data_IF_260100856632
#
_entry.id   IF_260100856632
#
_cell.length_a   1.000
_cell.length_b   1.000
_cell.length_c   1.000
_cell.angle_alpha   90.00
_cell.angle_beta   90.00
_cell.angle_gamma   90.00
#
_symmetry.space_group_name_H-M   'P 1'
#
loop_
_entity.id
_entity.type
_entity.pdbx_description
1 polymer ?
#
# COMPACT_ATOMS: atom_id res chain seq x y z
N UNK A 1 -20.62 33.10 11.48
CA UNK A 1 -19.88 31.93 10.53
C UNK A 1 -21.07 31.35 9.94
N UNK A 2 -21.62 31.31 8.30
CA UNK A 2 -22.43 30.58 8.31
C UNK A 2 -22.18 29.28 7.62
N UNK A 3 -22.92 27.94 7.90
CA UNK A 3 -22.80 26.82 7.60
C UNK A 3 -22.66 26.68 5.56
N UNK A 4 -22.91 27.43 4.92
CA UNK A 4 -22.38 27.83 3.84
C UNK A 4 -21.10 28.19 3.14
N UNK A 5 -20.40 29.10 4.24
CA UNK A 5 -18.85 29.34 4.21
C UNK A 5 -17.87 27.56 4.48
N UNK A 6 -18.55 27.26 5.89
CA UNK A 6 -17.75 25.85 5.75
C UNK A 6 -18.03 24.69 4.93
N UNK A 7 -19.18 24.28 3.91
CA UNK A 7 -19.71 23.41 3.36
C UNK A 7 -18.83 23.40 2.05
N UNK A 8 -18.41 25.05 1.26
CA UNK A 8 -17.51 25.58 0.51
C UNK A 8 -15.88 25.23 0.96
N UNK A 9 -15.77 25.53 1.93
CA UNK A 9 -14.21 25.12 2.14
C UNK A 9 -14.24 23.51 2.12
N UNK A 10 -15.00 23.09 2.95
CA UNK A 10 -15.33 21.27 2.77
C UNK A 10 -15.04 20.67 1.80
N UNK A 11 -15.79 21.66 -0.01
CA UNK A 11 -15.81 21.16 -0.95
C UNK A 11 -14.26 21.57 -1.54
N UNK A 12 -13.56 22.23 -1.91
CA UNK A 12 -12.22 22.95 -2.18
C UNK A 12 -11.35 21.98 -1.34
N UNK A 13 -11.43 21.19 -0.62
CA UNK A 13 -10.45 20.41 0.24
C UNK A 13 -10.97 18.66 -0.13
N UNK A 14 -11.88 18.55 -0.77
CA UNK A 14 -12.19 17.26 -1.24
C UNK A 14 -11.52 16.48 -2.38
N UNK A 15 -11.10 17.70 -3.23
CA UNK A 15 -10.32 17.13 -3.99
C UNK A 15 -8.99 16.91 -3.78
N UNK A 16 -8.07 17.81 -2.89
CA UNK A 16 -6.84 17.61 -2.05
C UNK A 16 -6.70 16.23 -1.31
N UNK A 17 -7.61 16.03 -0.98
CA UNK A 17 -7.66 15.08 0.14
C UNK A 17 -7.75 13.26 -1.33
N UNK A 18 -9.05 14.12 -1.82
CA UNK A 18 -9.28 12.42 -2.75
C UNK A 18 -7.51 12.15 -3.24
N UNK A 19 -6.86 13.54 -3.70
CA UNK A 19 -5.36 13.15 -4.66
C UNK A 19 -4.34 12.64 -3.63
N UNK A 20 -4.49 13.30 -2.32
CA UNK A 20 -3.75 12.63 -1.23
C UNK A 20 -3.53 11.29 -1.47
N UNK A 21 -5.27 10.69 -1.16
CA UNK A 21 -5.89 9.83 -0.60
C UNK A 21 -5.58 8.30 -2.12
N UNK A 22 -5.52 9.15 -3.25
CA UNK A 22 -5.06 7.99 -4.24
C UNK A 22 -3.72 8.46 -4.78
N UNK A 23 -2.67 9.14 -4.21
CA UNK A 23 -1.74 9.29 -4.12
C UNK A 23 -0.90 8.46 -3.10
N UNK A 24 -1.64 7.68 -1.93
CA UNK A 24 -1.15 6.76 -1.11
C UNK A 24 -1.76 5.86 -1.25
N UNK A 25 -3.16 5.47 -2.44
CA UNK A 25 -3.73 4.08 -2.94
C UNK A 25 -2.00 3.71 -3.75
N UNK A 26 -1.95 4.73 -4.86
CA UNK A 26 -0.56 4.45 -5.93
C UNK A 26 0.16 3.67 -5.31
N UNK A 27 0.95 4.38 -4.29
CA UNK A 27 2.41 3.69 -3.81
C UNK A 27 2.12 2.54 -3.28
N UNK A 28 0.53 2.27 -2.20
CA UNK A 28 0.34 1.20 -2.16
C UNK A 28 0.39 0.11 -2.96
N UNK A 29 -0.05 0.13 -4.19
CA UNK A 29 -0.25 -0.57 -5.51
C UNK A 29 0.97 -0.78 -5.88
N UNK A 30 1.84 0.26 -5.65
CA UNK A 30 3.43 -0.29 -6.58
C UNK A 30 4.28 -0.90 -5.16
N UNK A 31 3.41 -0.80 -4.03
CA UNK A 31 5.06 -1.89 -2.97
C UNK A 31 3.46 -3.25 -3.30
N UNK A 32 2.21 -3.20 -3.14
CA UNK A 32 2.42 -4.68 -3.90
C UNK A 32 2.71 -5.43 -5.15
N UNK A 33 2.77 -4.55 -5.84
CA UNK A 33 3.40 -5.34 -7.17
C UNK A 33 4.94 -5.80 -6.92
N UNK A 34 5.40 -4.62 -6.71
CA UNK A 34 7.07 -5.28 -6.47
C UNK A 34 7.29 -6.29 -5.20
N UNK A 35 6.32 -6.10 -4.15
CA UNK A 35 6.20 -7.83 -3.27
C UNK A 35 5.93 -8.52 -3.61
N UNK A 36 5.29 -8.56 -4.66
CA UNK A 36 4.60 -10.25 -5.39
C UNK A 36 5.71 -10.46 -6.37
N UNK A 37 6.33 -9.37 -7.26
CA UNK A 37 7.35 -9.66 -8.23
C UNK A 37 8.74 -10.04 -7.34
N UNK A 38 9.11 -10.07 -6.07
CA UNK A 38 10.36 -10.65 -5.27
C UNK A 38 9.50 -11.78 -4.90
N UNK A 39 9.11 -11.82 -4.28
CA UNK A 39 8.32 -13.09 -3.65
C UNK A 39 7.97 -14.18 -4.84
N UNK A 40 7.57 -13.84 -5.57
CA UNK A 40 7.57 -15.37 -6.67
C UNK A 40 8.67 -14.84 -7.64
N UNK A 41 8.93 -14.11 -7.84
CA UNK A 41 9.61 -13.87 -9.33
C UNK A 41 10.90 -14.28 -8.71
N UNK A 42 11.80 -13.98 -8.11
CA UNK A 42 12.91 -13.65 -6.84
C UNK A 42 12.93 -14.90 -6.06
N UNK A 43 12.05 -15.39 -5.00
CA UNK A 43 12.22 -16.41 -3.97
C UNK A 43 12.00 -15.51 -2.74
N UNK A 44 12.09 -14.62 -2.50
CA UNK A 44 12.41 -13.68 -1.10
C UNK A 44 11.72 -13.50 -0.08
N UNK A 45 12.18 -13.90 0.92
CA UNK A 45 11.53 -13.55 1.91
C UNK A 45 11.00 -12.24 2.71
N UNK A 46 10.13 -12.50 3.57
CA UNK A 46 9.47 -11.09 4.16
C UNK A 46 10.97 -10.13 4.61
N UNK A 47 11.77 -10.56 5.14
CA UNK A 47 13.12 -10.21 5.49
C UNK A 47 13.84 -9.26 4.54
N UNK A 48 13.90 -9.92 3.36
CA UNK A 48 14.65 -9.44 2.15
C UNK A 48 13.64 -8.36 1.45
N UNK A 49 12.68 -8.66 1.28
CA UNK A 49 11.52 -7.62 1.03
C UNK A 49 11.47 -6.41 1.43
N UNK A 50 11.46 -6.90 3.02
CA UNK A 50 11.86 -5.66 3.69
C UNK A 50 12.93 -4.26 3.82
N UNK A 51 13.90 -4.99 3.99
CA UNK A 51 15.43 -4.59 3.03
C UNK A 51 15.41 -3.78 2.20
N UNK A 52 14.66 -4.59 0.45
CA UNK A 52 14.90 -3.94 -0.46
C UNK A 52 13.65 -2.95 -0.65
N UNK A 53 12.81 -2.81 0.08
CA UNK A 53 11.80 -1.62 0.35
C UNK A 53 12.17 -0.48 1.06
N UNK A 54 13.20 -1.03 1.98
CA UNK A 54 14.20 0.25 2.82
C UNK A 54 13.33 0.24 4.14
N UNK A 55 12.76 -0.73 4.81
CA UNK A 55 11.93 -0.69 6.04
C UNK A 55 13.12 -0.80 6.97
N UNK A 56 13.33 -0.70 8.28
CA UNK A 56 13.94 -0.68 9.18
C UNK A 56 14.09 -2.38 9.37
N UNK A 57 13.19 -3.25 9.76
CA UNK A 57 12.68 -4.46 9.91
C UNK A 57 11.14 -5.02 9.62
N UNK A 58 11.34 -5.96 9.53
CA UNK A 58 10.22 -7.37 8.75
C UNK A 58 9.04 -7.07 9.67
N UNK A 59 8.87 -6.70 10.74
CA UNK A 59 7.65 -5.99 11.89
C UNK A 59 6.95 -4.96 11.42
N UNK A 60 7.75 -3.34 11.04
CA UNK A 60 7.14 -2.76 10.95
C UNK A 60 6.71 -2.86 9.13
N UNK A 61 7.76 -3.18 8.05
CA UNK A 61 7.20 -3.92 6.77
C UNK A 61 5.99 -4.20 6.98
N UNK A 62 5.47 -5.78 8.30
CA UNK A 62 4.27 -6.44 8.20
C UNK A 62 3.04 -5.41 8.66
N UNK A 63 3.36 -4.46 9.69
CA UNK A 63 2.16 -3.52 10.17
C UNK A 63 1.91 -2.92 9.16
N UNK A 64 2.95 -2.01 8.29
CA UNK A 64 2.24 -0.86 7.24
C UNK A 64 1.72 -1.72 6.23
N UNK A 65 2.05 -2.55 5.62
CA UNK A 65 1.71 -3.73 5.08
C UNK A 65 0.25 -3.65 5.11
N UNK A 66 -0.04 -4.23 6.53
CA UNK A 66 -1.89 -4.58 6.88
C UNK A 66 -2.37 -3.71 6.85
N UNK A 67 -1.94 -2.42 7.33
CA UNK A 67 -2.29 -0.84 7.49
C UNK A 67 -3.11 -0.84 5.94
N UNK A 68 -2.00 -0.39 5.11
CA UNK A 68 -1.83 -0.01 3.45
C UNK A 68 -2.92 -0.73 2.89
N UNK A 69 -2.54 -2.18 3.04
CA UNK A 69 -3.70 -3.39 2.10
C UNK A 69 -5.15 -3.78 2.92
N UNK A 70 -4.88 -4.05 4.07
CA UNK A 70 -5.90 -4.52 5.03
C UNK A 70 -5.60 -5.96 5.24
N UNK A 71 -4.09 -6.61 4.53
CA UNK A 71 -4.31 -7.91 4.39
C UNK A 71 -3.04 -8.16 4.97
N UNK A 72 -2.55 -9.19 5.59
CA UNK A 72 -1.05 -9.64 6.25
C UNK A 72 -0.56 -10.31 4.96
N UNK A 73 0.69 -10.16 4.58
CA UNK A 73 1.36 -10.60 3.25
C UNK A 73 1.19 -12.04 3.42
N UNK A 74 0.92 -12.47 4.37
CA UNK A 74 0.84 -14.13 4.54
C UNK A 74 -0.31 -14.54 3.80
N UNK A 75 -1.12 -14.20 3.52
CA UNK A 75 -2.79 -14.01 2.72
C UNK A 75 -2.59 -13.93 1.50
N UNK A 76 -1.43 -13.55 0.97
CA UNK A 76 -1.21 -13.21 -0.17
C UNK A 76 -0.48 -13.97 -0.70
N UNK A 77 0.66 -15.10 0.02
CA UNK A 77 0.85 -15.89 -0.98
C UNK A 77 0.51 -16.66 -1.78
N UNK A 78 -0.66 -17.40 -1.20
CA UNK A 78 -1.82 -18.28 -1.83
C UNK A 78 -2.37 -17.77 -3.46
N UNK A 79 -1.96 -16.06 -3.49
CA UNK A 79 -3.07 -15.87 -4.38
C UNK A 79 -1.72 -15.59 -5.78
N UNK A 80 -1.28 -17.20 -6.29
CA UNK A 80 -0.42 -16.55 -7.28
C UNK A 80 -1.32 -16.66 -8.45
N UNK A 81 -0.57 -15.72 -9.43
CA UNK A 81 -1.31 -15.33 -10.55
C UNK A 81 -1.04 -16.96 -11.30
N UNK A 82 -1.23 -17.17 -12.36
CA UNK A 82 -1.96 -18.32 -13.38
C UNK A 82 -1.17 -18.10 -14.16
N UNK A 83 0.19 -16.76 -14.72
CA UNK A 83 0.84 -16.59 -15.69
C UNK A 83 1.83 -16.21 -15.33
N UNK A 84 2.54 -16.45 -13.83
CA UNK A 84 4.16 -16.59 -14.15
C UNK A 84 4.90 -18.13 -14.09
N UNK A 85 4.43 -18.95 -14.64
CA UNK A 85 5.36 -19.84 -15.44
C UNK A 85 6.22 -19.56 -16.47
#
# INVERSE_FOLDING_TARGET
>A
MSPATCKRKLQKHHTHFQALHDEVRKHVALYLYLYLYLYWSRGYGNDEVAQYLRFTDTTNFRRSFKRWTGVVPSAIRGLQPDGFS
#
